data_IF_706874571215
#
_entry.id   IF_706874571215
#
_cell.length_a   1.000
_cell.length_b   1.000
_cell.length_c   1.000
_cell.angle_alpha   90.00
_cell.angle_beta   90.00
_cell.angle_gamma   90.00
#
_symmetry.space_group_name_H-M   'P 1'
#
loop_
_entity.id
_entity.type
_entity.pdbx_description
1 polymer ?
#
# COMPACT_ATOMS: atom_id res chain seq x y z
N UNK A 1 -28.33 -11.18 18.93
CA UNK A 1 -27.83 -11.66 20.05
C UNK A 1 -26.44 -11.33 18.96
N UNK A 2 -25.34 -10.89 19.30
CA UNK A 2 -23.66 -10.93 18.24
C UNK A 2 -23.11 -11.57 19.23
N UNK A 3 -22.91 -12.76 18.50
CA UNK A 3 -21.96 -13.57 18.95
C UNK A 3 -20.58 -12.98 18.27
N UNK A 4 -20.20 -12.23 18.98
CA UNK A 4 -18.59 -11.81 18.88
C UNK A 4 -18.01 -13.13 18.82
N UNK A 5 -17.15 -13.69 18.36
CA UNK A 5 -15.60 -14.38 18.51
C UNK A 5 -15.11 -13.66 19.24
N UNK A 6 -15.11 -13.88 20.48
CA UNK A 6 -14.04 -12.73 21.40
C UNK A 6 -12.84 -12.50 20.66
N UNK A 7 -12.29 -13.02 19.94
CA UNK A 7 -10.88 -13.40 19.71
C UNK A 7 -10.51 -13.25 18.20
N UNK A 8 -11.38 -12.67 17.28
CA UNK A 8 -11.12 -12.36 15.70
C UNK A 8 -11.89 -10.74 15.80
N UNK A 9 -11.33 -9.75 15.24
CA UNK A 9 -11.89 -9.06 14.60
C UNK A 9 -11.42 -8.32 13.29
N UNK A 10 -12.65 -8.19 12.48
CA UNK A 10 -12.90 -7.67 11.11
C UNK A 10 -11.94 -6.02 11.54
N UNK A 11 -11.17 -6.00 10.35
CA UNK A 11 -10.82 -4.55 10.09
C UNK A 11 -10.81 -3.57 8.70
N UNK A 12 -10.60 -4.48 7.59
CA UNK A 12 -10.94 -3.93 6.64
C UNK A 12 -10.59 -4.79 5.67
N UNK A 13 -10.63 -3.90 4.28
CA UNK A 13 -10.12 -4.74 2.78
C UNK A 13 -9.18 -3.92 2.45
N UNK A 14 -8.16 -4.98 1.74
CA UNK A 14 -7.14 -4.39 1.19
C UNK A 14 -6.92 -4.93 -0.17
N UNK A 15 -6.96 -4.01 -1.30
CA UNK A 15 -6.56 -4.30 -2.40
C UNK A 15 -5.51 -3.83 -3.37
N UNK A 16 -4.68 -5.22 -3.78
CA UNK A 16 -3.66 -4.97 -4.45
C UNK A 16 -3.62 -5.04 -6.03
N UNK A 17 -2.70 -3.63 -6.74
CA UNK A 17 -2.86 -4.04 -7.85
C UNK A 17 -2.49 -5.14 -8.62
N UNK A 18 -3.81 -5.72 -9.81
CA UNK A 18 -3.39 -6.91 -10.52
C UNK A 18 -4.27 -8.08 -9.43
N UNK A 19 -4.20 -8.05 -8.03
CA UNK A 19 -4.90 -9.14 -7.00
C UNK A 19 -5.87 -8.84 -6.36
N UNK A 20 -6.86 -10.05 -6.21
CA UNK A 20 -7.66 -10.48 -5.99
C UNK A 20 -7.85 -9.66 -4.47
N UNK A 21 -9.41 -8.92 -4.10
CA UNK A 21 -9.31 -7.85 -2.93
C UNK A 21 -8.69 -9.06 -1.79
N UNK A 22 -8.12 -8.38 -0.31
CA UNK A 22 -7.89 -9.50 0.54
C UNK A 22 -8.51 -8.90 2.33
N UNK A 23 -8.91 -9.90 2.51
CA UNK A 23 -10.03 -9.16 3.67
C UNK A 23 -8.68 -9.44 5.15
N UNK A 24 -8.69 -7.84 5.55
CA UNK A 24 -8.26 -7.97 6.47
C UNK A 24 -8.57 -7.87 7.93
N UNK A 25 -8.00 -8.85 9.17
CA UNK A 25 -8.63 -8.80 10.20
C UNK A 25 -7.53 -9.27 11.51
N UNK A 26 -7.63 -9.15 12.73
CA UNK A 26 -6.90 -9.28 13.62
C UNK A 26 -7.28 -10.25 14.25
N UNK A 27 -6.39 -11.13 15.35
CA UNK A 27 -6.49 -12.55 15.82
C UNK A 27 -5.56 -12.49 17.04
N UNK A 28 -5.77 -12.99 18.49
CA UNK A 28 -4.66 -13.09 19.56
C UNK A 28 -3.22 -14.07 18.86
N UNK A 29 -2.73 -14.18 19.24
CA UNK A 29 -1.27 -14.33 19.40
C UNK A 29 -1.02 -14.73 20.45
N UNK A 30 -1.48 -16.35 20.84
CA UNK A 30 -1.59 -16.74 22.06
C UNK A 30 0.12 -17.13 23.17
N UNK A 31 1.20 -17.37 22.33
CA UNK A 31 2.25 -17.52 22.54
C UNK A 31 2.98 -15.92 23.65
N UNK A 32 2.47 -14.87 22.13
CA UNK A 32 3.36 -13.75 22.41
C UNK A 32 2.57 -12.52 23.32
N UNK A 33 1.13 -12.84 23.47
CA UNK A 33 -0.51 -12.30 24.03
C UNK A 33 -0.18 -10.79 23.59
N UNK A 34 0.04 -10.75 22.18
CA UNK A 34 -0.36 -9.87 21.44
C UNK A 34 -1.35 -10.08 20.37
N UNK A 35 -2.15 -8.78 19.96
CA UNK A 35 -2.94 -8.70 18.80
C UNK A 35 -2.05 -8.80 17.50
N UNK A 36 -2.27 -9.73 16.60
CA UNK A 36 -1.50 -9.45 15.23
C UNK A 36 -2.58 -9.35 14.20
N UNK A 37 -2.71 -8.83 13.02
CA UNK A 37 -3.42 -8.62 12.22
C UNK A 37 -2.82 -9.01 10.78
N UNK A 38 -3.11 -10.12 10.25
CA UNK A 38 -3.88 -10.89 9.34
C UNK A 38 -4.43 -10.58 7.84
N UNK A 39 -3.89 -11.16 6.96
CA UNK A 39 -5.15 -11.05 5.35
C UNK A 39 -5.23 -12.25 4.62
N UNK A 40 -6.03 -12.17 4.15
CA UNK A 40 -6.50 -13.29 3.47
C UNK A 40 -6.91 -12.85 2.01
N UNK A 41 -6.53 -12.91 0.72
CA UNK A 41 -7.41 -12.95 -0.34
C UNK A 41 -8.58 -13.84 -0.64
N UNK A 42 -9.57 -13.08 -0.60
CA UNK A 42 -11.13 -12.93 -0.75
C UNK A 42 -11.40 -14.58 -1.63
N UNK A 43 -10.07 -14.55 -2.87
CA UNK A 43 -10.51 -16.43 -3.61
C UNK A 43 -10.24 -17.32 -2.52
N UNK A 44 -9.41 -16.90 -1.64
CA UNK A 44 -8.92 -18.03 -1.26
C UNK A 44 -9.20 -18.68 0.37
N UNK A 45 -10.55 -17.91 0.54
CA UNK A 45 -11.41 -17.21 2.14
C UNK A 45 -12.26 -18.68 1.87
N UNK A 46 -11.65 -20.26 2.75
CA UNK A 46 -12.09 -20.98 2.86
C UNK A 46 -12.04 -21.12 4.88
N UNK A 47 -12.79 -22.17 5.14
CA UNK A 47 -12.11 -22.52 6.38
C UNK A 47 -11.16 -22.98 6.87
N UNK A 48 -10.75 -24.20 5.76
CA UNK A 48 -9.54 -24.99 6.13
C UNK A 48 -8.23 -23.61 6.17
N UNK A 49 -8.15 -22.65 5.39
CA UNK A 49 -7.28 -21.97 5.34
C UNK A 49 -7.40 -20.80 5.85
N UNK A 50 -8.16 -19.82 6.19
CA UNK A 50 -8.70 -19.62 8.11
C UNK A 50 -8.26 -20.13 9.09
N UNK A 51 -8.52 -21.73 8.93
CA UNK A 51 -7.41 -22.33 10.31
C UNK A 51 -6.12 -22.20 10.29
N UNK A 52 -5.56 -22.52 8.73
CA UNK A 52 -3.94 -22.83 8.74
C UNK A 52 -3.65 -21.43 9.43
N UNK A 53 -4.08 -20.43 8.41
CA UNK A 53 -3.68 -18.89 8.38
C UNK A 53 -3.54 -18.50 10.06
N UNK A 54 -4.44 -18.79 10.97
CA UNK A 54 -4.21 -18.33 12.45
C UNK A 54 -3.52 -19.58 13.13
N UNK A 55 -3.57 -20.59 12.92
CA UNK A 55 -2.62 -21.71 13.35
C UNK A 55 -1.24 -21.16 13.34
N UNK A 56 -0.87 -20.82 11.97
CA UNK A 56 0.96 -20.68 11.87
C UNK A 56 1.62 -19.42 12.48
N UNK A 57 0.04 -18.17 12.84
CA UNK A 57 0.45 -17.30 13.31
C UNK A 57 0.21 -17.27 15.28
N UNK A 58 0.31 -18.64 15.71
CA UNK A 58 -0.23 -18.77 17.07
C UNK A 58 -1.62 -18.92 17.86
N UNK A 59 -2.54 -18.12 16.68
CA UNK A 59 -3.98 -18.28 17.17
C UNK A 59 -4.77 -19.23 16.99
N UNK A 60 -5.64 -19.04 17.77
CA UNK A 60 -6.74 -20.53 18.51
C UNK A 60 -7.96 -20.31 17.18
N UNK A 61 -8.28 -21.61 16.81
CA UNK A 61 -9.35 -21.61 15.75
C UNK A 61 -10.15 -22.74 15.81
N UNK A 62 -11.20 -22.47 16.95
CA UNK A 62 -12.02 -23.20 17.40
C UNK A 62 -13.84 -24.02 16.46
N UNK A 63 -14.05 -22.58 15.55
CA UNK A 63 -15.10 -22.54 14.76
C UNK A 63 -14.72 -21.95 13.65
N UNK A 64 -13.86 -22.46 12.58
CA UNK A 64 -13.17 -21.80 11.46
C UNK A 64 -14.47 -21.83 10.15
N UNK A 65 -15.40 -22.65 10.44
CA UNK A 65 -16.10 -22.21 9.31
C UNK A 65 -17.45 -20.88 9.64
N UNK A 66 -17.34 -20.82 11.07
CA UNK A 66 -18.02 -19.28 11.34
C UNK A 66 -17.60 -18.27 11.72
N UNK A 67 -16.04 -18.03 11.71
CA UNK A 67 -14.98 -17.18 11.63
C UNK A 67 -15.04 -17.25 9.91
N UNK A 68 -14.74 -18.08 9.18
CA UNK A 68 -14.95 -17.55 7.55
C UNK A 68 -16.49 -17.23 7.09
N UNK A 69 -17.52 -17.60 7.69
CA UNK A 69 -19.22 -16.70 7.78
C UNK A 69 -19.07 -15.10 8.03
N UNK A 70 -18.23 -15.22 9.37
CA UNK A 70 -18.25 -13.79 9.96
C UNK A 70 -17.43 -13.21 8.90
N UNK A 71 -16.11 -13.71 8.71
CA UNK A 71 -15.01 -12.64 7.68
C UNK A 71 -16.15 -11.99 6.78
N UNK A 72 -16.32 -13.35 5.66
CA UNK A 72 -17.32 -13.13 4.31
C UNK A 72 -18.46 -12.52 4.66
N UNK A 73 -19.18 -12.32 5.82
CA UNK A 73 -20.17 -11.48 6.20
C UNK A 73 -19.72 -9.67 6.16
N UNK A 74 -19.05 -9.16 7.01
CA UNK A 74 -18.26 -8.15 7.45
C UNK A 74 -17.40 -7.40 6.24
N UNK A 75 -17.15 -8.21 5.35
CA UNK A 75 -16.01 -7.99 3.82
C UNK A 75 -17.51 -7.84 2.77
N UNK A 76 -18.60 -8.56 2.81
CA UNK A 76 -19.82 -8.04 2.30
C UNK A 76 -20.31 -6.57 2.39
N UNK A 77 -20.41 -6.29 4.06
CA UNK A 77 -21.08 -5.05 4.27
C UNK A 77 -20.40 -4.13 4.01
N UNK A 78 -18.83 -4.07 4.47
CA UNK A 78 -18.02 -3.23 4.20
C UNK A 78 -18.04 -2.56 2.23
N UNK A 79 -18.31 -3.21 1.66
CA UNK A 79 -18.94 -3.26 0.27
C UNK A 79 -19.86 -2.54 0.18
N UNK A 80 -20.67 -2.85 0.80
CA UNK A 80 -22.58 -2.23 0.91
C UNK A 80 -22.33 -0.69 1.03
N UNK A 81 -21.40 -0.77 2.45
CA UNK A 81 -21.59 0.97 3.32
C UNK A 81 -20.53 1.47 3.54
N UNK A 82 -19.23 0.59 2.92
CA UNK A 82 -18.37 1.33 3.01
C UNK A 82 -17.62 2.24 4.02
N UNK A 83 -18.08 1.48 5.32
CA UNK A 83 -17.90 2.37 6.17
C UNK A 83 -16.46 2.19 7.13
N UNK A 84 -15.95 1.05 6.49
CA UNK A 84 -14.60 0.94 6.91
C UNK A 84 -13.71 1.10 5.53
N UNK A 85 -12.17 1.47 5.79
CA UNK A 85 -11.53 1.83 5.12
C UNK A 85 -11.32 0.53 3.92
N UNK A 86 -10.85 1.00 2.50
CA UNK A 86 -10.51 -0.06 1.39
C UNK A 86 -8.86 0.47 1.45
N UNK A 87 -8.02 -0.02 1.62
CA UNK A 87 -6.61 -0.02 1.60
C UNK A 87 -5.99 -0.37 0.38
N UNK A 88 -5.77 0.33 -0.57
CA UNK A 88 -5.32 0.64 -2.10
C UNK A 88 -4.15 0.42 -1.79
N UNK A 89 -3.04 -0.67 -2.39
CA UNK A 89 -1.82 -0.93 -2.36
C UNK A 89 -1.46 -0.56 -3.76
N UNK A 90 -0.15 -0.20 -4.13
CA UNK A 90 0.29 -0.13 -5.47
C UNK A 90 1.59 -0.73 -5.30
N UNK A 91 1.81 -1.44 -6.01
CA UNK A 91 3.45 -2.29 -6.40
C UNK A 91 3.79 -1.31 -7.36
N UNK A 92 3.63 -0.44 -7.99
CA UNK A 92 4.41 0.46 -9.18
C UNK A 92 5.16 1.82 -8.21
N UNK A 93 6.34 1.74 -8.48
CA UNK A 93 7.06 3.21 -8.07
C UNK A 93 6.75 4.19 -9.17
N UNK A 94 6.68 5.70 -8.66
CA UNK A 94 6.74 6.51 -9.56
C UNK A 94 5.78 7.63 -9.53
N UNK A 95 5.31 8.33 -10.82
CA UNK A 95 3.60 8.98 -10.92
C UNK A 95 2.90 8.06 -11.51
N UNK A 96 1.70 8.17 -11.11
CA UNK A 96 0.23 7.21 -11.36
C UNK A 96 -0.47 8.35 -11.26
N UNK A 97 -1.77 8.13 -12.53
CA UNK A 97 -3.09 8.45 -12.28
C UNK A 97 -3.68 7.73 -11.74
N UNK A 98 -4.73 8.27 -10.12
CA UNK A 98 -5.58 6.80 -9.59
C UNK A 98 -6.53 7.72 -9.39
N UNK A 99 -8.20 7.36 -9.78
CA UNK A 99 -9.20 8.29 -9.43
C UNK A 99 -9.16 9.75 -10.43
N UNK A 100 -8.36 9.61 -11.47
CA UNK A 100 -8.19 11.09 -11.88
C UNK A 100 -7.80 12.49 -11.41
N UNK A 101 -6.75 11.72 -10.65
CA UNK A 101 -5.68 12.24 -10.00
C UNK A 101 -4.20 11.94 -9.36
N UNK A 102 -3.53 12.83 -9.77
CA UNK A 102 -1.96 12.50 -10.06
C UNK A 102 -1.41 11.88 -8.44
N UNK A 103 -1.04 10.93 -8.34
CA UNK A 103 -0.10 10.64 -7.25
C UNK A 103 0.83 9.75 -7.50
N UNK A 104 2.27 10.67 -6.44
CA UNK A 104 3.84 9.59 -6.62
C UNK A 104 3.25 8.16 -5.46
N UNK A 105 3.78 7.60 -5.70
CA UNK A 105 4.12 6.22 -4.81
C UNK A 105 5.84 5.50 -4.81
N UNK A 106 5.83 5.82 -3.73
CA UNK A 106 7.13 5.76 -3.41
C UNK A 106 7.17 4.99 -1.94
N UNK A 107 8.72 5.19 -1.02
CA UNK A 107 8.42 4.90 0.08
C UNK A 107 7.47 5.69 0.72
N UNK A 108 6.70 6.62 0.08
CA UNK A 108 5.83 7.59 1.38
C UNK A 108 5.10 7.73 0.45
N UNK A 109 3.76 7.91 -0.05
CA UNK A 109 2.97 8.02 -0.68
C UNK A 109 2.55 9.89 -0.98
N UNK A 110 2.34 10.28 -2.34
CA UNK A 110 2.62 11.91 -2.43
C UNK A 110 0.75 11.85 -3.29
N UNK A 111 -0.51 12.28 -2.50
CA UNK A 111 -1.51 12.24 -3.01
C UNK A 111 -3.04 12.82 -2.13
N UNK A 112 -3.83 13.35 -2.83
CA UNK A 112 -4.95 13.84 -2.18
C UNK A 112 -5.75 12.98 -1.25
N UNK A 113 -5.52 11.49 -1.67
CA UNK A 113 -6.17 10.14 -1.15
C UNK A 113 -5.65 9.90 -0.34
N UNK A 114 -5.88 9.95 1.12
CA UNK A 114 -4.99 9.39 2.61
C UNK A 114 -5.22 7.45 2.69
N UNK A 115 -5.77 7.00 1.27
CA UNK A 115 -6.08 5.71 1.61
C UNK A 115 -5.03 4.79 0.99
N UNK A 116 -4.52 6.17 0.26
CA UNK A 116 -3.60 5.37 -0.74
C UNK A 116 -2.17 4.81 -0.10
N UNK A 117 -1.89 3.61 -0.50
CA UNK A 117 -0.35 2.94 -0.08
C UNK A 117 0.50 2.60 -0.65
N UNK A 118 1.42 2.43 -0.65
CA UNK A 118 2.57 2.02 -1.31
C UNK A 118 3.03 0.84 -0.63
N UNK A 119 3.52 -0.59 -1.69
CA UNK A 119 4.03 -1.76 -0.62
C UNK A 119 5.48 -1.72 -1.64
N UNK A 120 6.47 0.06 -1.65
CA UNK A 120 7.64 -0.33 -2.16
C UNK A 120 8.84 -0.96 -1.27
N UNK A 121 9.56 -1.99 -1.76
CA UNK A 121 10.09 -3.15 -1.06
C UNK A 121 11.76 -2.94 -1.77
N UNK A 122 11.94 -2.18 -2.48
CA UNK A 122 13.28 -1.63 -2.75
C UNK A 122 14.21 -1.49 -2.04
N UNK A 123 15.83 -1.58 -2.41
CA UNK A 123 16.98 -1.25 -1.57
C UNK A 123 17.03 0.38 -1.22
N UNK A 124 16.32 0.73 -2.52
CA UNK A 124 16.74 2.86 -2.47
C UNK A 124 15.63 3.21 -1.41
N UNK A 125 16.07 3.93 -0.95
CA UNK A 125 15.73 5.09 0.33
C UNK A 125 14.83 6.25 -0.57
N UNK A 126 13.90 5.87 -1.30
CA UNK A 126 12.95 6.61 -1.88
C UNK A 126 11.89 8.29 -1.19
N UNK A 127 12.54 8.30 0.18
CA UNK A 127 12.41 9.27 1.17
C UNK A 127 12.14 10.56 0.73
N UNK A 128 11.72 11.42 0.24
CA UNK A 128 12.06 12.98 0.03
C UNK A 128 12.77 13.52 1.68
N UNK A 129 13.84 13.96 1.63
CA UNK A 129 14.52 14.49 2.37
C UNK A 129 15.49 15.35 1.61
N UNK A 130 15.96 16.67 2.52
CA UNK A 130 16.49 17.46 2.52
C UNK A 130 15.24 18.70 1.67
N UNK A 131 17.03 19.73 1.82
CA UNK A 131 15.73 21.51 1.14
C UNK A 131 16.33 21.33 -0.44
N UNK A 132 14.98 21.47 -1.23
CA UNK A 132 15.07 21.55 -2.25
C UNK A 132 16.07 22.81 -3.31
N UNK A 133 16.15 24.01 -2.04
CA UNK A 133 17.30 24.74 -2.48
C UNK A 133 18.95 24.14 -2.64
N UNK A 134 18.84 23.81 -1.35
CA UNK A 134 20.65 22.83 -1.34
C UNK A 134 20.54 22.19 -2.46
N UNK A 135 20.08 21.26 -2.86
CA UNK A 135 19.47 20.68 -4.19
C UNK A 135 20.05 21.42 -4.91
N UNK A 136 19.02 22.46 -5.88
CA UNK A 136 19.35 23.17 -6.51
C UNK A 136 20.90 23.96 -6.69
N UNK A 137 21.26 24.60 -5.95
CA UNK A 137 22.71 24.74 -5.59
C UNK A 137 23.67 24.09 -5.78
N UNK A 138 23.54 22.71 -5.37
CA UNK A 138 24.88 21.85 -5.33
C UNK A 138 24.87 21.58 -7.13
N UNK A 139 23.27 20.84 -7.59
CA UNK A 139 23.30 20.55 -9.23
C UNK A 139 23.86 21.89 -10.02
N UNK A 140 23.73 23.30 -9.48
CA UNK A 140 23.95 24.29 -10.17
C UNK A 140 25.74 25.02 -9.76
N UNK A 141 26.07 24.50 -8.78
CA UNK A 141 27.63 24.74 -8.71
C UNK A 141 28.22 23.22 -8.79
N UNK A 142 28.14 21.84 -8.92
CA UNK A 142 28.94 20.61 -9.35
C UNK A 142 28.26 20.54 -10.88
N UNK A 143 27.29 20.54 -11.05
CA UNK A 143 26.93 19.98 -12.37
C UNK A 143 26.78 21.30 -13.58
N UNK A 144 26.02 22.20 -13.45
CA UNK A 144 26.53 23.70 -14.44
C UNK A 144 27.31 24.00 -14.44
N UNK A 145 28.69 24.70 -13.44
CA UNK A 145 29.44 24.93 -14.09
C UNK A 145 30.95 24.34 -14.25
N UNK A 146 31.01 22.97 -14.42
CA UNK A 146 32.10 22.28 -14.84
C UNK A 146 31.85 21.62 -16.25
N UNK A 147 31.99 22.12 -17.43
CA UNK A 147 32.12 21.40 -18.41
C UNK A 147 32.36 19.99 -18.85
N UNK A 148 33.02 19.55 -17.87
CA UNK A 148 33.51 17.83 -17.90
C UNK A 148 32.06 17.14 -17.96
N UNK A 149 30.94 17.79 -17.82
CA UNK A 149 29.73 16.82 -16.95
C UNK A 149 28.25 17.08 -18.03
N UNK A 150 28.50 16.64 -19.39
CA UNK A 150 27.76 17.06 -20.35
C UNK A 150 26.90 15.53 -20.43
N UNK A 151 27.60 14.48 -20.25
CA UNK A 151 26.60 12.84 -19.59
C UNK A 151 25.60 13.24 -18.41
N UNK A 152 26.42 13.62 -17.78
CA UNK A 152 25.40 13.93 -16.22
C UNK A 152 24.68 14.74 -16.51
N UNK A 153 24.37 15.92 -16.79
CA UNK A 153 23.48 16.67 -17.27
C UNK A 153 23.01 16.15 -18.20
N UNK A 154 22.52 15.26 -19.07
CA UNK A 154 21.76 14.72 -20.07
C UNK A 154 21.34 14.04 -19.47
N UNK A 155 21.17 13.16 -18.36
CA UNK A 155 21.03 12.27 -17.67
C UNK A 155 20.01 12.55 -16.47
N UNK A 156 20.46 13.77 -15.85
CA UNK A 156 19.79 14.52 -15.04
C UNK A 156 18.40 15.54 -15.62
N UNK A 157 18.62 15.89 -16.90
CA UNK A 157 17.73 16.28 -17.33
C UNK A 157 16.18 15.46 -18.42
N UNK A 158 17.37 14.29 -18.46
CA UNK A 158 15.95 13.16 -18.89
C UNK A 158 15.60 12.27 -17.56
N UNK A 159 16.31 12.67 -16.39
CA UNK A 159 15.16 12.36 -15.40
C UNK A 159 14.66 13.24 -15.05
N UNK A 160 14.74 14.50 -14.63
CA UNK A 160 14.10 15.61 -14.61
C UNK A 160 12.94 15.82 -15.63
N UNK A 161 13.25 15.62 -16.63
CA UNK A 161 12.29 15.55 -17.65
C UNK A 161 11.32 14.76 -17.77
N UNK A 162 11.85 12.96 -17.52
CA UNK A 162 11.31 12.29 -17.62
C UNK A 162 9.80 12.60 -16.73
N UNK A 163 9.67 13.15 -15.38
CA UNK A 163 9.15 13.18 -13.78
C UNK A 163 8.13 14.72 -14.75
N UNK A 164 8.76 15.76 -15.67
CA UNK A 164 7.76 17.11 -15.84
C UNK A 164 7.08 16.30 -17.06
N UNK A 165 7.74 15.52 -18.05
CA UNK A 165 6.65 14.82 -19.15
C UNK A 165 5.51 13.63 -18.60
N UNK A 166 5.74 13.16 -17.53
CA UNK A 166 4.76 12.02 -16.85
C UNK A 166 3.39 13.37 -16.34
N UNK A 167 4.11 13.94 -16.06
CA UNK A 167 3.23 15.24 -15.34
C UNK A 167 2.27 15.93 -16.27
N UNK A 168 3.06 16.83 -17.35
CA UNK A 168 2.62 17.25 -18.29
C UNK A 168 1.66 16.86 -19.61
N UNK A 169 2.44 15.20 -19.66
CA UNK A 169 0.84 14.57 -20.09
C UNK A 169 -0.36 14.13 -19.83
N UNK A 170 -0.47 14.64 -18.54
CA UNK A 170 -1.81 14.82 -17.88
C UNK A 170 -2.31 15.64 -17.99
N UNK A 171 -1.57 17.09 -18.39
CA UNK A 171 -2.71 18.61 -17.80
C UNK A 171 -3.12 18.89 -19.73
N UNK A 172 -2.78 17.90 -20.54
CA UNK A 172 -3.32 18.46 -22.11
C UNK A 172 -3.85 17.38 -23.04
N UNK A 173 -4.18 16.54 -22.35
CA UNK A 173 -5.52 15.79 -22.79
C UNK A 173 -6.76 16.14 -22.03
#
# INVERSE_FOLDING_TARGET
>A
MTNESKDIKFVGISVKDGQAPAIKFKVLDCINDKTIELSIPRTELSPKNVENLIARNNGICEEPEEICNFLLKSYNSCLKTRMLPIERYHTQVGWKEIDGKPAYLGQDVISDNETLQSEYSGKLDLKPSGDIKEVIDMLNREIIVTQEWSKLEAILCAAVGSLILSYANHFWD
#
